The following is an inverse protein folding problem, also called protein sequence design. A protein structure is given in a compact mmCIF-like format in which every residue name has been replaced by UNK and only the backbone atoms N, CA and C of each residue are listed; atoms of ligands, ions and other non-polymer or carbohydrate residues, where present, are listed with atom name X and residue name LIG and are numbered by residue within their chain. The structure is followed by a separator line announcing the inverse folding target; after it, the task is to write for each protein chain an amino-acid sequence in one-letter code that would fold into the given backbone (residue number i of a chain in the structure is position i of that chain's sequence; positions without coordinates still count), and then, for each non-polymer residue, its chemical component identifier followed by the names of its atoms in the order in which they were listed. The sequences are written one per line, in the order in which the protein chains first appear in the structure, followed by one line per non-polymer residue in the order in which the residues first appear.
data_IF_683360050451
#
_entry.id   IF_683360050451
#
_cell.length_a   1.000
_cell.length_b   1.000
_cell.length_c   1.000
_cell.angle_alpha   90.00
_cell.angle_beta   90.00
_cell.angle_gamma   90.00
#
_symmetry.space_group_name_H-M   'P 1'
#
loop_
_entity.id
_entity.type
_entity.pdbx_description
1 polymer ?
#
# COMPACT_ATOMS: atom_id res chain seq x y z
N UNK A 1 11.32 6.08 -13.46
CA UNK A 1 10.79 6.05 -14.99
C UNK A 1 9.57 7.01 -15.37
N UNK A 2 8.36 6.50 -14.49
CA UNK A 2 7.45 7.13 -14.89
C UNK A 2 7.49 8.27 -13.80
N UNK A 3 7.74 8.28 -12.99
CA UNK A 3 7.86 9.71 -12.22
C UNK A 3 8.56 10.81 -12.93
N UNK A 4 9.34 10.30 -13.64
CA UNK A 4 10.00 11.46 -14.23
C UNK A 4 9.04 11.69 -15.35
N UNK A 5 8.55 11.26 -16.34
CA UNK A 5 7.80 10.92 -17.44
C UNK A 5 6.16 12.09 -16.77
N UNK A 6 5.99 11.75 -15.42
CA UNK A 6 4.88 12.95 -15.01
C UNK A 6 5.05 14.21 -14.62
N UNK A 7 6.28 14.45 -14.38
CA UNK A 7 7.23 15.59 -13.94
C UNK A 7 6.93 16.55 -15.35
N UNK A 8 7.20 15.64 -16.63
CA UNK A 8 7.82 16.27 -18.15
C UNK A 8 6.47 16.14 -18.78
N UNK A 9 5.19 15.36 -19.18
CA UNK A 9 4.51 15.48 -19.62
C UNK A 9 3.17 15.59 -19.49
N UNK A 10 2.99 16.24 -18.01
CA UNK A 10 1.53 16.98 -17.65
C UNK A 10 0.74 16.01 -16.19
N UNK A 11 0.93 15.90 -15.05
CA UNK A 11 0.80 14.54 -14.47
C UNK A 11 -1.00 13.72 -14.76
N UNK A 12 -1.61 15.15 -15.00
CA UNK A 12 -2.89 15.28 -15.55
C UNK A 12 -3.47 13.93 -16.62
N UNK A 13 -2.31 13.92 -17.74
CA UNK A 13 -2.51 13.70 -19.34
C UNK A 13 -1.66 12.05 -18.66
N UNK A 14 -0.99 11.48 -17.88
CA UNK A 14 -0.37 10.11 -17.94
C UNK A 14 -1.35 9.69 -16.73
N UNK A 15 -1.83 10.49 -15.86
CA UNK A 15 -3.05 9.62 -15.25
C UNK A 15 -4.22 9.03 -16.11
N UNK A 16 -4.46 10.03 -17.22
CA UNK A 16 -5.47 9.85 -17.79
C UNK A 16 -5.07 8.80 -18.75
N UNK A 17 -3.56 8.72 -19.28
CA UNK A 17 -3.24 7.30 -20.26
C UNK A 17 -3.01 6.03 -19.42
N UNK A 18 -2.83 5.78 -17.92
CA UNK A 18 -2.89 4.70 -17.31
C UNK A 18 -4.14 4.26 -17.10
N UNK A 19 -5.13 5.34 -16.61
CA UNK A 19 -6.32 4.41 -16.56
C UNK A 19 -6.84 4.47 -17.90
N UNK A 20 -6.62 4.69 -19.20
CA UNK A 20 -7.02 4.07 -20.59
C UNK A 20 -6.70 2.96 -21.09
N UNK A 21 -5.27 2.45 -20.42
CA UNK A 21 -4.72 1.30 -20.50
C UNK A 21 -5.23 0.55 -19.87
N UNK A 22 -5.84 0.93 -18.75
CA UNK A 22 -6.02 -0.04 -18.08
C UNK A 22 -8.05 -0.67 -18.59
N UNK A 23 -8.58 0.50 -19.15
CA UNK A 23 -9.59 -0.20 -19.58
C UNK A 23 -9.99 -0.66 -20.87
N UNK A 24 -8.51 -0.52 -21.28
CA UNK A 24 -8.46 -1.44 -22.65
C UNK A 24 -8.01 -2.78 -22.45
N UNK A 25 -7.52 -3.27 -21.08
CA UNK A 25 -6.84 -4.06 -20.90
C UNK A 25 -8.36 -4.89 -19.96
N UNK A 26 -9.00 -4.58 -19.53
CA UNK A 26 -10.08 -4.95 -18.30
C UNK A 26 -11.17 -6.22 -19.11
N UNK A 27 -11.60 -5.89 -20.34
CA UNK A 27 -12.56 -6.71 -21.22
C UNK A 27 -11.42 -7.90 -21.60
N UNK A 28 -10.68 -7.89 -21.72
CA UNK A 28 -9.93 -8.99 -22.42
C UNK A 28 -9.65 -10.44 -20.85
N UNK A 29 -10.17 -9.84 -19.92
CA UNK A 29 -10.20 -11.19 -19.10
C UNK A 29 -11.36 -11.85 -19.21
N UNK A 30 -12.22 -11.66 -19.60
CA UNK A 30 -13.53 -12.05 -20.13
C UNK A 30 -12.93 -13.60 -20.98
N UNK A 31 -12.01 -13.34 -21.81
CA UNK A 31 -11.50 -14.37 -22.93
C UNK A 31 -10.66 -15.85 -21.53
N UNK A 32 -10.37 -15.38 -20.55
CA UNK A 32 -9.69 -16.68 -19.83
C UNK A 32 -10.88 -17.73 -19.81
N UNK A 33 -10.32 -18.44 -19.83
CA UNK A 33 -10.85 -20.00 -19.70
C UNK A 33 -10.84 -21.12 -18.82
N UNK A 34 -8.83 -20.52 -18.36
CA UNK A 34 -8.20 -21.44 -17.38
C UNK A 34 -7.33 -20.74 -17.02
N UNK A 35 -6.43 -20.89 -16.25
CA UNK A 35 -4.91 -20.69 -15.45
C UNK A 35 -3.95 -20.43 -16.26
N UNK A 36 -3.99 -21.02 -17.27
CA UNK A 36 -2.59 -20.72 -18.17
C UNK A 36 -2.23 -19.28 -18.34
N UNK A 37 -1.08 -19.08 -19.45
CA UNK A 37 -0.83 -18.08 -19.15
C UNK A 37 -1.36 -16.07 -19.21
N UNK A 38 -2.64 -16.56 -20.39
CA UNK A 38 -3.15 -15.12 -20.44
C UNK A 38 -3.56 -14.55 -19.01
N UNK A 39 -4.04 -15.21 -17.96
CA UNK A 39 -4.39 -13.84 -16.62
C UNK A 39 -3.24 -13.71 -15.90
N UNK A 40 -1.74 -14.11 -16.47
CA UNK A 40 -1.20 -13.53 -16.14
C UNK A 40 -0.33 -12.70 -16.52
N UNK A 41 -0.31 -12.56 -17.75
CA UNK A 41 -0.09 -11.62 -19.16
C UNK A 41 -0.97 -10.83 -18.32
N UNK A 42 -2.34 -10.84 -18.41
CA UNK A 42 -3.45 -9.62 -18.28
C UNK A 42 -2.88 -8.82 -16.69
N UNK A 43 -2.75 -9.61 -15.49
CA UNK A 43 -2.05 -9.42 -14.67
C UNK A 43 -1.11 -8.19 -14.48
N UNK A 44 -0.17 -8.56 -15.40
CA UNK A 44 1.22 -7.76 -15.88
C UNK A 44 1.11 -6.18 -16.56
N UNK A 45 0.20 -6.58 -16.98
CA UNK A 45 -0.67 -5.43 -18.00
C UNK A 45 -1.58 -4.49 -16.71
N UNK A 46 -2.39 -5.18 -16.21
CA UNK A 46 -2.82 -4.52 -15.61
C UNK A 46 -2.09 -3.71 -14.66
N UNK A 47 -0.77 -4.39 -14.01
CA UNK A 47 0.16 -4.06 -13.05
C UNK A 47 0.67 -2.86 -13.40
N UNK A 48 0.88 -2.63 -15.02
CA UNK A 48 1.78 -1.20 -15.32
C UNK A 48 0.25 -0.14 -15.62
N UNK A 49 -0.60 -0.33 -15.95
CA UNK A 49 -1.87 0.07 -15.80
C UNK A 49 -2.11 1.09 -14.83
N UNK A 50 -2.01 0.22 -13.62
CA UNK A 50 -2.38 0.77 -12.08
C UNK A 50 -0.83 1.46 -11.86
N UNK A 51 0.03 0.99 -11.95
CA UNK A 51 1.47 1.49 -11.75
C UNK A 51 1.91 3.04 -11.83
N UNK A 52 1.15 3.26 -13.01
CA UNK A 52 1.38 4.45 -14.05
C UNK A 52 0.32 5.46 -13.67
N UNK A 53 -1.15 5.07 -13.73
CA UNK A 53 -2.12 5.66 -13.07
C UNK A 53 -2.47 6.30 -11.35
N UNK A 54 -2.04 5.23 -10.61
CA UNK A 54 -1.87 5.79 -8.89
C UNK A 54 -0.30 6.43 -8.66
N UNK A 55 0.70 6.39 -9.62
CA UNK A 55 1.90 7.28 -9.41
C UNK A 55 1.51 8.65 -9.77
N UNK A 56 1.00 8.89 -10.61
CA UNK A 56 0.42 10.06 -11.27
C UNK A 56 -0.99 10.76 -11.08
N UNK A 57 -1.78 10.18 -9.79
CA UNK A 57 -2.53 10.85 -9.44
C UNK A 57 -2.13 11.16 -7.48
N UNK A 58 -1.47 10.51 -7.06
CA UNK A 58 -1.05 10.54 -5.93
C UNK A 58 -0.22 11.89 -6.04
N UNK A 59 0.49 11.71 -7.05
CA UNK A 59 1.51 13.27 -7.25
C UNK A 59 0.77 14.48 -7.34
N UNK A 60 -0.10 13.89 -8.38
CA UNK A 60 -1.48 15.25 -8.44
C UNK A 60 -2.03 15.77 -6.76
N UNK A 61 -2.41 14.62 -6.65
CA UNK A 61 -3.13 15.23 -4.73
C UNK A 61 -1.88 15.68 -3.72
N UNK A 62 -0.98 15.23 -3.90
CA UNK A 62 0.65 15.21 -3.36
C UNK A 62 0.74 16.89 -3.40
N UNK A 63 0.73 17.36 -4.56
CA UNK A 63 1.11 18.68 -4.62
C UNK A 63 0.04 19.71 -4.65
N UNK A 64 -0.96 19.28 -4.13
CA UNK A 64 -1.70 19.97 -3.32
C UNK A 64 -1.76 20.12 -1.93
N UNK A 65 -0.89 19.24 -0.76
CA UNK A 65 -0.66 19.24 0.41
C UNK A 65 0.50 20.46 0.69
N UNK A 66 0.11 21.07 1.64
CA UNK A 66 0.81 22.50 2.36
C UNK A 66 2.31 21.33 3.07
N UNK A 67 3.36 22.34 2.71
CA UNK A 67 4.42 21.59 3.36
C UNK A 67 4.67 21.18 4.49
N UNK A 68 4.03 22.79 5.24
CA UNK A 68 3.45 22.43 6.98
C UNK A 68 2.56 21.46 7.45
N UNK A 69 2.36 20.60 6.42
CA UNK A 69 1.22 19.51 7.47
C UNK A 69 1.07 18.36 6.38
N UNK A 70 2.30 17.94 6.43
CA UNK A 70 2.15 16.89 4.99
C UNK A 70 1.79 15.75 5.40
N UNK A 71 2.21 15.30 6.78
CA UNK A 71 1.81 13.64 7.20
C UNK A 71 0.55 13.62 7.52
N UNK A 72 -0.31 15.02 7.81
CA UNK A 72 -1.74 15.02 7.83
C UNK A 72 -2.70 14.98 6.54
N UNK A 73 -2.02 15.57 5.26
CA UNK A 73 -2.29 15.78 4.11
C UNK A 73 -2.30 14.34 3.57
N UNK A 74 -1.32 13.56 3.51
CA UNK A 74 -0.85 12.38 3.32
C UNK A 74 -1.85 11.17 3.66
N UNK A 75 -1.84 11.32 5.35
CA UNK A 75 -2.86 10.60 5.90
C UNK A 75 -4.51 10.57 5.25
N UNK A 76 -4.81 11.80 4.80
CA UNK A 76 -6.48 12.21 4.45
C UNK A 76 -6.36 11.42 2.81
N UNK A 77 -5.28 11.95 1.96
CA UNK A 77 -5.08 11.03 0.41
C UNK A 77 -5.13 9.67 0.24
N UNK A 78 -4.19 9.33 1.83
CA UNK A 78 -4.65 7.76 1.84
C UNK A 78 -5.64 6.81 2.45
N UNK A 79 -7.03 7.68 3.44
CA UNK A 79 -8.04 7.46 3.71
C UNK A 79 -8.95 7.08 2.40
N UNK A 80 -8.55 7.69 1.13
CA UNK A 80 -9.27 6.75 -0.53
C UNK A 80 -8.78 5.59 -0.64
N UNK A 81 -7.73 5.30 -0.58
CA UNK A 81 -7.08 3.91 -0.49
C UNK A 81 -7.49 3.21 -0.06
N UNK A 82 -8.02 3.17 1.58
CA UNK A 82 -8.45 2.51 2.58
C UNK A 82 -10.22 1.90 2.20
N UNK A 83 -10.88 3.55 2.06
CA UNK A 83 -12.05 3.11 1.43
C UNK A 83 -12.30 2.47 0.15
N UNK A 84 -10.96 2.16 -0.62
CA UNK A 84 -11.03 0.85 -1.82
C UNK A 84 -10.82 -0.53 -1.23
N UNK A 85 -10.16 -0.39 -0.14
CA UNK A 85 -9.48 -1.49 0.34
C UNK A 85 -11.08 -2.01 1.08
N UNK A 86 -11.46 -0.95 1.81
CA UNK A 86 -12.62 -1.59 2.21
C UNK A 86 -14.31 -2.12 1.07
N UNK A 87 -14.22 -1.15 0.27
CA UNK A 87 -15.41 -1.80 -0.57
C UNK A 87 -15.21 -2.31 -1.39
N UNK A 88 -14.11 -2.62 -2.11
CA UNK A 88 -13.68 -2.91 -3.29
C UNK A 88 -13.94 -4.42 -3.32
N UNK A 89 -13.43 -5.18 -2.10
CA UNK A 89 -14.09 -6.91 -1.18
C UNK A 89 -15.25 -6.92 -1.38
N UNK A 90 -16.03 -5.92 -1.34
CA UNK A 90 -17.44 -6.26 -0.29
C UNK A 90 -18.27 -6.24 -1.99
N UNK A 91 -18.16 -4.89 -2.43
CA UNK A 91 -18.85 -4.69 -3.83
C UNK A 91 -18.60 -5.83 -4.77
N UNK A 92 -16.95 -5.94 -5.01
CA UNK A 92 -16.88 -7.09 -5.74
C UNK A 92 -17.34 -8.96 -5.33
N UNK A 93 -17.21 -9.19 -4.14
CA UNK A 93 -17.80 -10.80 -3.70
C UNK A 93 -19.45 -10.50 -3.99
N UNK A 94 -20.06 -9.38 -3.44
CA UNK A 94 -21.56 -9.29 -3.85
C UNK A 94 -22.07 -9.91 -4.98
N UNK A 95 -21.53 -9.05 -6.30
CA UNK A 95 -20.99 -8.94 -7.85
C UNK A 95 -20.76 -10.67 -8.24
N UNK A 96 -19.62 -11.16 -7.55
CA UNK A 96 -19.33 -12.06 -8.09
C UNK A 96 -20.52 -13.52 -7.74
N UNK A 97 -21.15 -13.37 -6.22
CA UNK A 97 -21.86 -14.37 -5.99
C UNK A 97 -23.21 -14.11 -6.60
N UNK A 98 -23.68 -13.11 -7.60
CA UNK A 98 -25.36 -12.93 -7.56
C UNK A 98 -25.08 -13.08 -9.37
N UNK A 99 -24.02 -12.35 -9.97
CA UNK A 99 -23.89 -12.08 -11.69
C UNK A 99 -22.67 -12.76 -12.07
N UNK A 100 -21.60 -13.27 -10.97
CA UNK A 100 -20.56 -14.42 -11.70
C UNK A 100 -19.85 -13.23 -11.98
N UNK A 101 -18.34 -13.88 -12.17
CA UNK A 101 -16.96 -12.70 -12.73
C UNK A 101 -17.09 -12.22 -13.92
N UNK A 102 -17.67 -12.46 -14.78
CA UNK A 102 -18.35 -11.50 -16.62
C UNK A 102 -18.84 -9.86 -15.52
N UNK A 103 -19.95 -10.44 -14.72
CA UNK A 103 -19.87 -8.63 -14.15
C UNK A 103 -18.75 -8.27 -13.52
N UNK A 104 -18.25 -8.88 -12.33
CA UNK A 104 -17.12 -7.69 -11.96
C UNK A 104 -16.44 -7.24 -12.81
N UNK A 105 -16.12 -8.19 -13.83
CA UNK A 105 -14.94 -6.86 -14.85
C UNK A 105 -15.51 -6.12 -15.67
N UNK A 106 -17.10 -6.10 -15.73
CA UNK A 106 -17.78 -5.01 -16.56
C UNK A 106 -18.44 -3.80 -15.52
N UNK A 107 -18.42 -4.25 -13.54
CA UNK A 107 -18.90 -3.30 -13.02
C UNK A 107 -17.22 -2.34 -12.77
N UNK A 108 -15.67 -2.90 -12.29
CA UNK A 108 -14.52 -2.68 -12.54
C UNK A 108 -14.67 -1.65 -13.59
N UNK A 109 -14.87 -1.81 -14.56
CA UNK A 109 -15.04 -0.65 -15.90
C UNK A 109 -15.76 0.40 -15.92
N UNK A 110 -17.01 -0.14 -15.25
CA UNK A 110 -17.53 1.34 -14.60
C UNK A 110 -16.80 2.04 -14.10
N UNK A 111 -16.28 1.71 -12.84
CA UNK A 111 -15.38 2.08 -12.14
C UNK A 111 -13.90 3.17 -12.85
N UNK A 112 -13.38 2.49 -13.62
CA UNK A 112 -12.63 3.16 -14.36
C UNK A 112 -12.74 4.31 -15.54
N UNK A 113 -13.89 4.08 -15.75
CA UNK A 113 -14.79 5.22 -16.50
C UNK A 113 -14.86 6.20 -16.07
N UNK A 114 -15.78 6.03 -14.48
CA UNK A 114 -16.07 6.94 -13.50
C UNK A 114 -15.00 7.51 -13.28
N UNK A 115 -13.81 7.24 -12.59
CA UNK A 115 -12.40 7.47 -12.49
C UNK A 115 -11.50 8.60 -13.54
N UNK A 116 -12.11 8.25 -15.35
CA UNK A 116 -11.20 8.79 -16.10
C UNK A 116 -11.88 9.82 -16.50
N UNK A 117 -13.48 10.04 -16.00
CA UNK A 117 -14.46 11.40 -16.04
C UNK A 117 -13.97 11.96 -15.01
N UNK A 118 -13.73 11.89 -13.69
CA UNK A 118 -13.71 12.47 -12.77
C UNK A 118 -11.82 13.38 -13.29
N UNK A 119 -10.91 12.68 -13.56
CA UNK A 119 -9.88 13.12 -13.80
C UNK A 119 -9.96 13.86 -14.66
N UNK A 120 -10.92 13.61 -16.38
CA UNK A 120 -11.12 14.21 -17.08
C UNK A 120 -11.67 15.94 -16.78
N UNK A 121 -12.53 15.69 -15.50
CA UNK A 121 -12.92 17.05 -15.57
C UNK A 121 -11.75 18.03 -14.53
N UNK A 122 -10.53 17.45 -13.53
CA UNK A 122 -9.98 17.94 -12.97
C UNK A 122 -8.73 19.21 -13.80
N UNK A 123 -8.68 20.22 -13.24
CA UNK A 123 -7.64 21.21 -13.90
C UNK A 123 -6.59 20.76 -13.36
N UNK A 124 -5.69 21.18 -14.54
CA UNK A 124 -4.17 20.89 -14.79
C UNK A 124 -3.95 22.07 -13.45
N UNK A 125 -3.11 21.81 -12.57
CA UNK A 125 -2.02 22.83 -12.23
C UNK A 125 -1.19 22.86 -12.40
N UNK A 126 -0.12 24.27 -13.04
CA UNK A 126 0.67 23.97 -14.16
C UNK A 126 1.38 24.96 -12.88
N UNK A 127 2.62 23.98 -12.91
CA UNK A 127 3.77 24.41 -12.14
C UNK A 127 5.20 24.27 -12.74
N UNK A 128 6.19 25.25 -12.63
CA UNK A 128 7.49 25.97 -12.88
C UNK A 128 8.42 24.34 -13.31
N UNK A 129 8.68 24.28 -13.99
CA UNK A 129 9.90 23.17 -14.13
C UNK A 129 10.85 23.61 -13.38
N UNK A 130 10.63 22.67 -12.46
CA UNK A 130 11.94 22.09 -11.52
C UNK A 130 12.28 20.76 -11.41
N UNK A 131 12.35 20.25 -12.75
CA UNK A 131 13.50 18.93 -13.01
C UNK A 131 14.84 19.51 -12.85
N UNK A 132 15.18 20.75 -12.71
CA UNK A 132 16.43 20.85 -12.22
C UNK A 132 17.20 20.40 -11.04
N UNK A 133 16.00 20.40 -9.73
CA UNK A 133 16.75 20.36 -8.51
C UNK A 133 16.82 18.91 -8.22
N UNK A 134 15.93 18.25 -8.90
CA UNK A 134 16.04 16.55 -8.67
C UNK A 134 17.36 16.24 -8.78
N UNK A 135 18.58 16.27 -9.41
CA UNK A 135 19.58 15.91 -9.97
C UNK A 135 20.72 16.32 -8.97
N UNK A 136 20.38 18.01 -8.17
CA UNK A 136 21.80 18.68 -8.05
C UNK A 136 21.86 18.21 -6.06
N UNK A 137 21.40 17.53 -5.31
CA UNK A 137 21.31 17.24 -4.26
C UNK A 137 22.13 16.33 -3.92
N UNK A 138 22.96 16.55 -3.47
CA UNK A 138 24.72 15.37 -3.04
C UNK A 138 24.34 14.98 -1.60
N UNK A 139 22.91 15.59 -1.36
CA UNK A 139 22.46 15.21 0.08
C UNK A 139 22.48 12.84 0.23
N UNK A 140 21.50 12.76 -0.80
CA UNK A 140 21.99 11.08 -0.86
C UNK A 140 23.06 10.66 -0.82
N UNK A 141 24.20 11.19 -1.15
CA UNK A 141 25.67 10.65 -1.27
C UNK A 141 26.27 10.08 0.01
N UNK A 142 25.75 10.93 1.04
CA UNK A 142 26.53 11.06 2.26
C UNK A 142 25.48 10.36 3.45
N UNK A 143 24.68 9.00 2.88
CA UNK A 143 23.32 8.02 3.35
C UNK A 143 24.47 6.72 3.62
N UNK A 144 24.62 6.45 5.30
CA UNK A 144 25.50 5.23 5.30
C UNK A 144 24.35 3.78 4.03
N UNK A 145 25.56 3.14 3.58
CA UNK A 145 24.12 2.33 2.70
C UNK A 145 23.79 1.07 3.91
N UNK A 146 24.39 0.89 5.02
CA UNK A 146 23.50 0.17 6.38
C UNK A 146 21.97 0.54 6.49
N UNK A 147 22.12 1.84 6.54
CA UNK A 147 21.14 2.60 6.90
C UNK A 147 19.79 2.24 5.70
N UNK A 148 20.40 2.73 4.20
CA UNK A 148 19.46 1.98 3.31
C UNK A 148 18.53 1.01 3.33
N UNK A 149 20.14 -0.37 3.57
CA UNK A 149 19.84 -1.28 4.00
C UNK A 149 18.31 -1.59 4.51
N UNK A 150 18.69 -1.45 6.00
CA UNK A 150 17.70 -1.51 6.76
C UNK A 150 16.22 -0.68 6.60
N UNK A 151 16.14 0.56 5.85
CA UNK A 151 15.16 1.02 5.42
C UNK A 151 14.31 0.08 4.45
N UNK A 152 15.27 -0.30 3.43
CA UNK A 152 14.70 -1.35 2.78
C UNK A 152 13.96 -2.86 3.08
N UNK A 153 14.78 -3.01 4.12
CA UNK A 153 14.52 -4.45 4.46
C UNK A 153 13.15 -3.85 5.30
N UNK A 154 13.04 -3.64 5.72
CA UNK A 154 11.32 -3.35 7.19
C UNK A 154 10.46 -2.78 5.73
N UNK A 155 10.85 -2.21 4.90
CA UNK A 155 9.72 -1.53 3.85
C UNK A 155 9.26 -2.93 2.92
N UNK A 156 10.40 -3.68 2.55
CA UNK A 156 10.09 -4.59 2.02
C UNK A 156 9.11 -5.91 2.94
N UNK A 157 9.84 -6.12 4.07
CA UNK A 157 8.99 -7.10 5.21
C UNK A 157 7.32 -6.55 4.99
N UNK A 158 6.97 -5.63 5.14
CA UNK A 158 6.03 -4.71 5.68
C UNK A 158 5.17 -4.77 4.17
N UNK A 159 5.52 -4.40 2.78
CA UNK A 159 5.13 -4.80 1.58
C UNK A 159 4.73 -6.15 1.45
N UNK A 160 5.75 -7.09 1.78
CA UNK A 160 5.55 -8.89 1.88
C UNK A 160 3.87 -9.47 2.45
N UNK A 161 4.35 -8.67 3.84
CA UNK A 161 3.00 -8.90 4.80
C UNK A 161 1.73 -8.23 4.41
N UNK A 162 1.75 -6.99 3.71
CA UNK A 162 0.51 -6.66 3.27
C UNK A 162 0.00 -7.54 2.07
N UNK A 163 1.03 -8.34 1.02
CA UNK A 163 0.20 -8.69 0.39
C UNK A 163 -0.18 -10.00 0.63
N UNK A 164 0.68 -10.48 1.99
CA UNK A 164 -0.12 -12.04 2.12
C UNK A 164 -1.91 -11.40 2.83
N UNK A 165 -2.00 -10.34 3.27
CA UNK A 165 -3.24 -9.80 3.96
C UNK A 165 -3.83 -9.97 2.28
N UNK A 166 -3.43 -9.26 1.41
CA UNK A 166 -4.72 -8.69 0.01
C UNK A 166 -4.80 -9.90 -0.25
N UNK A 167 -3.70 -10.75 -0.71
CA UNK A 167 -3.95 -12.08 -1.74
C UNK A 167 -4.30 -12.84 -1.17
N UNK A 168 -4.40 -13.34 0.23
CA UNK A 168 -4.48 -14.47 0.69
C UNK A 168 -5.84 -14.75 1.78
N UNK A 169 -6.13 -13.42 2.45
CA UNK A 169 -7.05 -13.44 3.69
C UNK A 169 -8.23 -13.99 2.97
N UNK A 170 -8.62 -13.57 2.15
CA UNK A 170 -9.85 -14.66 1.37
C UNK A 170 -9.98 -15.77 0.73
N UNK A 171 -8.75 -16.47 0.71
CA UNK A 171 -8.43 -18.08 0.03
C UNK A 171 -8.58 -18.54 1.87
N UNK A 172 -7.80 -17.79 2.67
CA UNK A 172 -8.17 -18.14 3.72
C UNK A 172 -9.34 -18.16 4.20
N UNK A 173 -10.18 -17.23 4.67
CA UNK A 173 -11.68 -17.33 5.11
C UNK A 173 -12.41 -18.35 4.29
N UNK A 174 -12.21 -18.76 3.06
CA UNK A 174 -12.76 -20.21 2.17
C UNK A 174 -12.01 -21.28 2.92
N UNK A 175 -11.09 -21.55 3.17
CA UNK A 175 -10.12 -22.84 3.57
C UNK A 175 -10.88 -22.81 5.53
N UNK A 176 -11.24 -22.16 5.78
CA UNK A 176 -12.47 -22.65 7.28
C UNK A 176 -13.82 -22.13 6.94
N UNK A 177 -14.21 -22.31 5.89
CA UNK A 177 -15.66 -22.23 5.45
C UNK A 177 -16.52 -20.41 5.37
N UNK A 178 -15.74 -19.56 6.07
CA UNK A 178 -16.34 -18.68 5.56
C UNK A 178 -17.13 -18.26 4.22
N UNK A 179 -18.65 -17.95 4.08
CA UNK A 179 -19.48 -17.18 3.32
C UNK A 179 -18.61 -15.81 2.52
N UNK A 180 -18.62 -15.03 3.22
CA UNK A 180 -18.06 -13.87 3.46
C UNK A 180 -16.80 -13.09 3.81
N UNK A 181 -16.46 -12.71 3.27
CA UNK A 181 -15.03 -11.85 3.74
C UNK A 181 -14.53 -10.65 3.39
N UNK A 182 -15.54 -10.17 2.95
CA UNK A 182 -15.24 -8.47 3.32
C UNK A 182 -15.95 -7.35 4.87
N UNK A 183 -16.14 -8.44 5.57
CA UNK A 183 -16.22 -7.56 6.98
C UNK A 183 -14.84 -7.47 7.50
N UNK A 184 -13.85 -8.54 7.58
CA UNK A 184 -12.57 -8.41 7.95
C UNK A 184 -12.04 -7.27 7.06
N UNK A 185 -12.58 -6.66 5.57
CA UNK A 185 -11.81 -5.73 5.02
C UNK A 185 -12.40 -4.32 5.49
N UNK A 186 -13.68 -4.07 5.84
CA UNK A 186 -14.57 -3.22 6.31
C UNK A 186 -13.71 -3.02 7.75
N UNK A 187 -13.76 -3.89 8.25
CA UNK A 187 -12.69 -3.50 10.04
C UNK A 187 -11.61 -3.22 9.82
N UNK A 188 -11.61 -3.71 8.85
CA UNK A 188 -9.52 -3.45 8.64
C UNK A 188 -9.35 -1.60 8.15
N UNK A 189 -9.74 -1.50 7.37
CA UNK A 189 -10.35 -0.08 7.20
C UNK A 189 -10.52 0.91 7.92
N UNK A 190 -11.63 0.31 8.21
CA UNK A 190 -12.45 1.38 9.35
C UNK A 190 -11.70 1.86 10.42
N UNK A 191 -10.63 0.47 11.28
CA UNK A 191 -9.95 0.87 12.18
C UNK A 191 -8.56 1.88 11.48
N UNK A 192 -8.23 1.48 10.45
CA UNK A 192 -6.90 2.25 9.87
C UNK A 192 -7.38 3.71 9.48
N UNK A 193 -8.49 3.95 9.13
CA UNK A 193 -8.99 5.44 9.10
C UNK A 193 -8.98 6.24 10.22
N UNK A 194 -9.75 5.50 11.14
CA UNK A 194 -10.04 6.08 12.36
C UNK A 194 -8.22 5.76 13.09
N UNK A 195 -7.22 5.31 13.19
CA UNK A 195 -5.93 5.27 13.73
C UNK A 195 -5.31 6.93 13.09
N UNK A 196 -5.82 7.03 11.58
CA UNK A 196 -4.71 8.05 10.82
C UNK A 196 -5.60 9.45 11.21
N UNK A 197 -6.63 9.48 11.31
CA UNK A 197 -7.40 10.71 12.08
C UNK A 197 -7.41 10.93 13.38
N UNK A 198 -7.11 9.82 14.08
CA UNK A 198 -7.10 10.30 15.67
C UNK A 198 -5.52 10.47 16.21
N UNK A 199 -4.62 9.41 15.70
CA UNK A 199 -3.48 9.67 16.19
C UNK A 199 -2.38 9.25 15.50
N UNK A 200 -2.77 9.70 14.05
CA UNK A 200 -1.42 9.53 12.97
C UNK A 200 -0.49 10.65 12.89
N UNK A 201 -0.19 12.03 14.09
CA UNK A 201 0.30 12.52 14.06
C UNK A 201 1.07 12.43 15.10
N UNK A 202 1.06 10.86 15.55
CA UNK A 202 1.71 10.26 16.94
C UNK A 202 3.39 10.42 16.88
N UNK A 203 3.48 9.88 15.46
CA UNK A 203 5.17 9.78 15.27
C UNK A 203 5.94 11.22 14.99
N UNK A 204 5.21 12.26 14.60
CA UNK A 204 5.74 14.09 15.29
C UNK A 204 6.31 14.23 16.28
N UNK A 205 4.99 13.53 17.36
CA UNK A 205 5.45 13.76 19.24
C UNK A 205 6.35 13.24 19.97
N UNK A 206 6.03 11.64 19.74
CA UNK A 206 6.74 10.95 20.21
C UNK A 206 8.23 10.72 19.85
N UNK A 207 8.32 10.90 18.11
CA UNK A 207 9.38 10.32 17.48
C UNK A 207 9.05 9.05 16.66
N UNK A 208 9.35 9.14 15.93
CA UNK A 208 9.68 8.11 14.56
C UNK A 208 9.33 6.49 14.73
N UNK A 209 10.82 5.98 15.55
CA UNK A 209 10.98 4.47 15.96
C UNK A 209 10.04 4.50 17.17
N UNK A 210 9.92 5.05 18.05
CA UNK A 210 8.70 4.80 18.98
C UNK A 210 7.05 4.59 18.54
N UNK A 211 6.95 5.03 17.37
CA UNK A 211 5.80 4.65 17.05
C UNK A 211 5.51 3.36 16.26
N UNK A 212 6.71 3.37 15.16
CA UNK A 212 7.42 2.47 14.01
C UNK A 212 7.09 1.01 14.64
N UNK A 213 7.78 0.75 15.89
CA UNK A 213 8.05 -0.41 16.89
C UNK A 213 6.31 -1.12 17.20
N UNK A 214 5.93 -0.16 18.42
CA UNK A 214 5.17 -0.88 18.58
C UNK A 214 3.68 -1.32 17.16
N UNK A 215 3.55 -0.02 16.39
CA UNK A 215 2.82 -0.29 15.35
C UNK A 215 3.36 -1.73 14.49
N UNK A 216 4.55 -2.30 14.37
CA UNK A 216 4.93 -3.47 13.97
C UNK A 216 4.16 -4.76 14.93
N UNK A 217 4.87 -4.45 16.13
CA UNK A 217 4.57 -5.50 17.32
C UNK A 217 2.87 -5.76 17.29
N UNK A 218 2.04 -4.96 16.96
CA UNK A 218 0.46 -5.07 16.78
C UNK A 218 0.36 -5.64 15.70
N UNK A 219 1.16 -5.35 14.21
CA UNK A 219 0.89 -5.97 12.94
C UNK A 219 1.14 -7.52 13.05
N UNK A 220 2.18 -7.67 13.63
CA UNK A 220 3.17 -8.97 14.21
C UNK A 220 2.16 -9.92 15.41
N UNK A 221 1.52 -9.47 15.83
CA UNK A 221 0.49 -10.09 17.07
C UNK A 221 -0.60 -10.31 16.39
N UNK A 222 -1.01 -9.55 15.08
CA UNK A 222 -2.19 -9.36 14.41
C UNK A 222 -2.35 -10.79 13.34
N UNK A 223 -0.77 -10.95 12.95
CA UNK A 223 -0.71 -12.52 12.07
C UNK A 223 -0.67 -13.46 12.96
N UNK A 224 -0.60 -13.64 14.01
CA UNK A 224 -0.49 -14.76 15.29
C UNK A 224 -2.25 -14.82 14.73
N UNK A 225 -2.76 -13.59 15.28
CA UNK A 225 -4.09 -13.84 15.61
C UNK A 225 -5.35 -14.25 14.30
N UNK A 226 -5.25 -13.83 13.26
CA UNK A 226 -5.31 -14.57 11.96
C UNK A 226 -4.86 -15.83 11.67
N UNK A 227 -3.62 -16.49 12.26
CA UNK A 227 -3.25 -18.03 12.17
C UNK A 227 -4.15 -18.63 12.98
N UNK A 228 -5.15 -17.88 14.14
CA UNK A 228 -5.68 -18.71 15.18
C UNK A 228 -7.23 -18.76 14.68
N UNK A 229 -7.47 -17.94 13.88
CA UNK A 229 -9.35 -17.38 13.81
C UNK A 229 -10.01 -19.08 13.40
N UNK A 230 -10.74 -19.22 14.01
CA UNK A 230 -11.64 -20.19 14.61
C UNK A 230 -13.55 -19.69 14.11
N UNK A 231 -13.81 -18.73 14.59
CA UNK A 231 -15.02 -17.86 14.52
C UNK A 231 -14.87 -16.23 13.06
N UNK A 232 -15.53 -16.20 12.95
CA UNK A 232 -15.81 -14.94 12.01
C UNK A 232 -15.96 -13.36 13.03
N UNK A 233 -16.01 -13.66 14.31
CA UNK A 233 -15.60 -12.57 15.59
C UNK A 233 -14.56 -12.55 15.73
N UNK A 234 -13.06 -13.89 15.62
CA UNK A 234 -12.11 -13.44 15.46
C UNK A 234 -11.50 -13.18 14.62
N UNK A 235 -12.18 -13.02 13.37
CA UNK A 235 -11.47 -13.00 11.63
C UNK A 235 -12.17 -10.80 11.96
N UNK A 236 -12.93 -10.94 12.50
CA UNK A 236 -13.70 -9.33 12.15
C UNK A 236 -12.46 -8.63 13.70
N UNK A 237 -11.99 -8.93 14.40
CA UNK A 237 -11.26 -8.49 15.77
C UNK A 237 -9.96 -8.26 14.91
N UNK A 238 -9.52 -9.80 14.21
CA UNK A 238 -8.20 -9.40 13.28
C UNK A 238 -8.12 -8.19 12.27
N UNK A 239 -9.29 -8.07 11.88
CA UNK A 239 -9.54 -6.79 10.76
C UNK A 239 -9.31 -5.33 11.55
N UNK A 240 -9.70 -5.43 12.95
CA UNK A 240 -9.74 -4.13 13.40
C UNK A 240 -7.99 -4.30 14.02
N UNK A 241 -7.97 -4.80 14.28
CA UNK A 241 -5.94 -4.96 15.00
C UNK A 241 -5.28 -4.93 14.10
N UNK A 242 -5.34 -5.31 12.79
CA UNK A 242 -4.43 -5.21 11.19
C UNK A 242 -4.45 -3.66 11.02
N UNK A 243 -5.89 -3.32 10.90
CA UNK A 243 -6.03 -1.90 10.52
C UNK A 243 -5.55 -1.08 11.61
N UNK A 244 -5.93 -1.17 12.89
CA UNK A 244 -4.94 -0.11 13.83
C UNK A 244 -3.71 -0.11 13.27
N UNK A 245 -2.92 -1.06 13.63
CA UNK A 245 -1.45 -1.49 13.43
C UNK A 245 -1.11 -0.87 11.64
N UNK A 246 -1.82 -0.81 11.12
CA UNK A 246 -1.60 -0.63 9.07
C UNK A 246 -1.78 0.83 9.29
N UNK A 247 -2.80 1.23 9.98
CA UNK A 247 -2.82 2.86 10.27
C UNK A 247 -1.85 4.02 10.76
N UNK A 248 -1.20 2.77 11.35
CA UNK A 248 0.16 3.96 12.15
C UNK A 248 1.18 3.93 11.13
N UNK A 249 1.47 2.56 10.62
CA UNK A 249 3.15 2.45 9.93
C UNK A 249 3.65 3.24 8.78
N UNK A 250 2.45 3.35 8.19
CA UNK A 250 2.58 3.98 6.95
C UNK A 250 3.05 4.99 7.21
N UNK A 251 2.69 6.21 7.60
CA UNK A 251 2.94 7.45 8.07
C UNK A 251 4.01 8.10 8.67
N UNK A 252 4.19 7.13 9.72
CA UNK A 252 5.73 6.98 10.36
C UNK A 252 6.89 6.77 9.75
N UNK A 253 6.71 5.35 8.95
CA UNK A 253 7.90 5.04 7.97
C UNK A 253 7.89 5.77 6.89
N UNK A 254 7.10 6.55 6.20
CA UNK A 254 7.21 7.24 4.90
C UNK A 254 7.80 8.25 5.57
N UNK A 255 7.65 9.29 6.63
CA UNK A 255 8.09 10.46 7.64
C UNK A 255 9.36 9.95 8.15
N UNK A 256 9.94 8.64 8.61
CA UNK A 256 11.09 8.60 8.75
C UNK A 256 11.90 8.39 7.85
N UNK A 257 11.89 7.73 6.31
CA UNK A 257 12.65 7.61 5.43
C UNK A 257 12.33 9.57 4.48
N UNK A 258 11.82 10.52 5.26
CA UNK A 258 12.20 11.99 4.57
C UNK A 258 13.32 12.50 5.21
N UNK A 259 13.17 12.03 7.14
CA UNK A 259 13.65 12.67 8.00
C UNK A 259 15.06 12.24 8.22
N UNK A 260 15.50 11.13 7.46
CA UNK A 260 16.67 10.70 6.94
C UNK A 260 17.54 11.16 5.70
N UNK A 261 16.44 10.96 4.63
CA UNK A 261 16.94 12.01 2.73
C UNK A 261 16.91 13.34 3.19
N UNK A 262 16.55 13.71 4.06
CA UNK A 262 16.66 15.33 4.01
C UNK A 262 14.60 16.00 3.34
N UNK A 263 14.37 16.62 3.78
CA UNK A 263 13.21 17.34 3.15
C UNK A 263 13.21 17.69 2.31
N UNK A 264 14.27 18.15 1.55
CA UNK A 264 14.49 18.75 -0.10
C UNK A 264 14.47 17.49 -0.92
N UNK A 265 14.57 16.42 0.07
CA UNK A 265 14.48 15.11 -1.46
C UNK A 265 12.91 14.40 -0.72
N UNK A 266 11.91 15.12 -0.52
CA UNK A 266 10.82 14.08 -0.05
C UNK A 266 10.32 13.35 -0.87
N UNK A 267 10.36 14.02 -2.33
CA UNK A 267 9.66 12.97 -3.56
C UNK A 267 10.36 11.56 -3.82
N UNK A 268 12.01 11.90 -3.60
CA UNK A 268 12.75 10.29 -3.60
C UNK A 268 12.13 9.78 -2.90
N UNK A 269 11.85 10.09 -1.10
CA UNK A 269 12.04 9.38 -0.16
C UNK A 269 10.73 8.59 -0.43
N UNK A 270 9.88 9.14 -0.77
CA UNK A 270 7.96 8.82 -0.69
C UNK A 270 8.34 7.27 -1.93
N UNK A 271 9.14 7.63 -2.94
CA UNK A 271 8.96 6.99 -4.33
C UNK A 271 9.81 5.70 -3.73
N UNK A 272 11.24 5.91 -2.75
CA UNK A 272 11.78 4.66 -2.50
C UNK A 272 10.82 3.81 -1.68
N UNK A 273 10.20 4.72 -0.68
CA UNK A 273 8.83 3.55 0.15
C UNK A 273 8.00 2.82 -0.76
N UNK A 274 7.84 3.36 -1.87
CA UNK A 274 6.14 3.08 -2.58
C UNK A 274 7.52 1.57 -2.98
N UNK A 275 8.47 2.07 -3.88
CA UNK A 275 9.30 0.91 -4.41
C UNK A 275 9.94 0.15 -3.66
N UNK A 276 10.30 -0.29 -2.65
CA UNK A 276 10.52 -1.34 -2.03
C UNK A 276 8.98 -1.53 -1.45
N UNK A 277 8.12 -0.98 -0.95
CA UNK A 277 7.40 -1.72 -0.71
C UNK A 277 6.34 -2.77 -1.94
N UNK A 278 6.22 -2.24 -2.98
CA UNK A 278 5.69 -3.22 -4.21
C UNK A 278 6.57 -4.36 -4.06
N UNK A 279 7.70 -4.04 -4.35
CA UNK A 279 9.43 -4.87 -4.57
C UNK A 279 8.65 -6.44 -2.99
N UNK A 280 8.56 -5.72 -2.29
CA UNK A 280 7.73 -6.76 -1.17
C UNK A 280 6.88 -7.56 -1.79
N UNK A 281 5.62 -6.38 -1.67
CA UNK A 281 4.35 -7.08 -2.00
C UNK A 281 4.42 -8.35 -3.11
N UNK A 282 4.89 -7.58 -4.06
CA UNK A 282 5.60 -8.65 -5.44
C UNK A 282 6.37 -10.12 -4.75
N UNK A 283 7.13 -9.99 -4.39
CA UNK A 283 8.15 -11.15 -4.03
C UNK A 283 7.42 -12.05 -2.71
N UNK A 284 6.78 -11.34 -2.00
CA UNK A 284 6.48 -11.85 -0.90
C UNK A 284 4.98 -12.43 -1.12
N UNK A 285 4.47 -12.32 -2.00
CA UNK A 285 2.91 -13.07 -2.07
C UNK A 285 3.44 -14.05 -3.12
N UNK A 286 4.39 -14.49 -3.79
CA UNK A 286 4.78 -15.79 -4.21
C UNK A 286 5.68 -16.17 -3.32
N UNK A 287 6.27 -15.89 -2.00
CA UNK A 287 6.95 -16.75 -1.17
C UNK A 287 5.91 -17.22 0.16
N UNK A 288 4.78 -16.55 0.23
CA UNK A 288 3.65 -16.95 1.08
C UNK A 288 3.03 -17.70 0.13
N UNK A 289 3.02 -17.77 -0.78
CA UNK A 289 1.57 -18.83 -1.96
C UNK A 289 2.28 -19.88 -1.61
N UNK A 290 3.98 -20.48 -2.02
CA UNK A 290 4.69 -21.26 -1.55
C UNK A 290 4.99 -21.94 -0.34
N UNK A 291 4.49 -21.10 0.69
CA UNK A 291 4.46 -21.73 1.57
C UNK A 291 3.10 -22.10 2.25
N UNK A 292 2.07 -21.43 1.76
CA UNK A 292 0.86 -21.91 1.70
C UNK A 292 0.56 -23.50 1.11
N UNK A 293 1.06 -23.40 -0.09
CA UNK A 293 1.33 -25.08 -0.81
C UNK A 293 1.70 -25.72 0.44
N UNK A 294 2.73 -25.62 0.57
CA UNK A 294 3.21 -27.03 1.92
C UNK A 294 2.85 -26.83 3.19
N UNK A 295 2.37 -25.84 3.25
CA UNK A 295 2.34 -25.97 5.09
C UNK A 295 0.73 -25.54 5.23
N UNK A 296 0.06 -25.22 4.67
CA UNK A 296 -1.38 -24.17 5.01
C UNK A 296 -1.10 -22.51 4.90
N UNK A 297 -2.13 -22.04 5.06
CA UNK A 297 -2.31 -20.57 5.24
C UNK A 297 -2.72 -20.11 6.53
N UNK A 298 -2.70 -21.13 7.55
CA UNK A 298 -2.43 -20.93 9.27
C UNK A 298 -0.88 -20.68 9.57
N UNK A 299 0.28 -21.60 9.15
CA UNK A 299 1.20 -21.68 9.28
C UNK A 299 2.05 -20.66 8.18
N UNK A 300 1.33 -20.24 7.35
CA UNK A 300 1.87 -19.32 6.47
C UNK A 300 2.01 -17.85 6.92
N UNK A 301 0.80 -17.07 7.50
CA UNK A 301 0.42 -16.22 7.89
C UNK A 301 1.06 -16.31 9.92
N UNK A 302 1.21 -17.68 10.35
CA UNK A 302 2.40 -17.51 11.74
C UNK A 302 3.92 -16.98 11.18
N UNK A 303 4.04 -17.18 9.79
CA UNK A 303 5.33 -17.46 9.12
C UNK A 303 5.70 -15.98 8.89
N UNK A 304 4.52 -15.46 8.55
CA UNK A 304 4.51 -13.88 8.05
C UNK A 304 4.52 -12.84 9.19
N UNK A 305 4.21 -13.41 10.63
CA UNK A 305 4.04 -12.58 11.65
C UNK A 305 5.85 -12.52 12.59
N UNK A 306 6.44 -13.71 12.23
CA UNK A 306 7.37 -13.78 12.99
C UNK A 306 8.43 -13.18 11.81
N UNK A 307 8.40 -13.16 10.33
CA UNK A 307 9.80 -12.50 9.53
C UNK A 307 9.23 -11.20 9.93
N UNK A 308 8.07 -10.35 9.86
CA UNK A 308 8.01 -9.59 9.95
C UNK A 308 8.57 -8.51 11.27
N UNK A 309 8.56 -9.44 12.53
CA UNK A 309 8.65 -9.01 13.78
C UNK A 309 10.55 -9.13 13.51
N UNK A 310 10.98 -9.77 13.66
CA UNK A 310 12.54 -9.97 12.78
C UNK A 310 13.02 -9.24 12.13
N UNK A 311 12.82 -8.44 11.35
CA UNK A 311 12.93 -7.63 10.58
C UNK A 311 12.63 -5.95 11.18
N UNK A 312 11.85 -6.07 12.26
CA UNK A 312 11.64 -4.78 13.04
C UNK A 312 12.79 -5.00 13.99
N UNK A 313 13.16 -6.08 14.45
CA UNK A 313 13.79 -5.99 15.65
C UNK A 313 15.31 -5.56 15.04
N UNK A 314 15.81 -5.37 14.06
CA UNK A 314 16.70 -5.68 13.35
C UNK A 314 16.91 -3.84 13.24
N UNK A 315 15.66 -3.58 12.23
CA UNK A 315 15.57 -2.33 12.10
C UNK A 315 15.72 -1.31 13.59
N UNK A 316 15.02 -1.26 14.68
CA UNK A 316 14.57 -0.68 15.92
C UNK A 316 16.12 -0.56 16.14
N UNK A 317 16.92 -1.46 16.39
CA UNK A 317 18.39 -1.84 17.12
C UNK A 317 19.26 -1.39 16.48
N UNK A 318 19.50 -1.35 14.71
CA UNK A 318 20.20 -0.71 14.02
C UNK A 318 20.27 0.74 13.25
N UNK A 319 18.90 0.99 13.23
CA UNK A 319 18.77 1.91 12.41
C UNK A 319 19.25 3.64 13.28
N UNK A 320 19.38 4.56 12.42
CA UNK A 320 19.71 5.81 13.03
C UNK A 320 18.27 6.06 13.36
N UNK A 321 18.49 7.28 14.77
CA UNK A 321 17.26 7.74 15.18
C UNK A 321 17.62 9.27 14.83
N UNK A 322 16.81 9.92 13.56
CA UNK A 322 16.52 11.23 13.68
C UNK A 322 16.48 11.87 15.03
N UNK A 323 17.35 12.94 14.40
CA UNK A 323 17.25 13.91 15.76
C UNK A 323 15.80 14.75 15.61
N UNK A 324 15.24 14.52 16.39
CA UNK A 324 13.92 15.53 16.63
C UNK A 324 14.43 17.07 16.25
N UNK A 325 14.48 17.93 15.60
CA UNK A 325 14.42 19.13 15.35
C UNK A 325 13.23 19.76 16.32
N UNK A 326 13.22 20.15 17.69
CA UNK A 326 12.29 20.90 18.30
C UNK A 326 12.11 21.58 17.42
N UNK A 327 11.15 22.10 17.11
CA UNK A 327 10.09 23.59 17.15
C UNK A 327 10.56 24.13 18.26
N UNK A 328 10.90 25.51 18.02
CA UNK A 328 11.26 25.93 18.76
C UNK A 328 10.60 27.61 18.17
#
# INVERSE_FOLDING_TARGET
YFGRLVDVKGRKNISLFGIAFLILILPFFHLIKDAGSLPIILRALTGVGWGISMTATLTMCSDLAPVERLARSMGIIGVAGLISVALGPMVAEEVINRFGYSALFNTSLCFLFASFLCVLLTREVVRPDNSQHFLKSKSFLNISIITILLISILTIAQGATRGAVVYFIALFGKSISFDRVWPFFLCFSGAAVLTRLGIGGLSDKYGRKQVIFPAVCIISLNFLLISQVKSLWMFIIAGIIGGFGQGLIFPALTTYIIDILGRENKGLAISLYLAFFDIGMGTGSVFFGWISDLYGYRKMYLFAGIVFFLATLIFTWKAPSPALKRQN
#
